data_IF_458435130653
#
_entry.id   IF_458435130653
#
_cell.length_a   1.000
_cell.length_b   1.000
_cell.length_c   1.000
_cell.angle_alpha   90.00
_cell.angle_beta   90.00
_cell.angle_gamma   90.00
#
_symmetry.space_group_name_H-M   'P 1'
#
loop_
_entity.id
_entity.type
_entity.pdbx_description
1 polymer ?
#
# COMPACT_ATOMS: atom_id res chain seq x y z
N UNK A 1 -7.42 26.03 -3.11
CA UNK A 1 -8.43 25.87 -4.32
C UNK A 1 -7.25 24.63 -4.43
N UNK A 2 -8.23 23.23 -4.30
CA UNK A 2 -6.91 22.01 -5.07
C UNK A 2 -7.34 21.54 -6.27
N UNK A 3 -6.34 21.06 -6.94
CA UNK A 3 -5.72 20.36 -7.84
C UNK A 3 -6.98 18.71 -7.89
N UNK A 4 -7.34 19.08 -9.07
CA UNK A 4 -7.86 17.26 -9.40
C UNK A 4 -7.63 16.91 -10.70
N UNK A 5 -6.63 16.16 -10.42
CA UNK A 5 -6.19 15.53 -12.16
C UNK A 5 -5.86 13.84 -12.18
N UNK A 6 -6.94 12.72 -13.27
CA UNK A 6 -6.87 11.94 -13.15
C UNK A 6 -6.20 11.16 -14.18
N UNK A 7 -5.10 10.14 -14.33
CA UNK A 7 -4.88 9.52 -14.97
C UNK A 7 -5.31 7.95 -15.20
N UNK A 8 -5.25 7.37 -16.38
CA UNK A 8 -5.13 6.24 -16.72
C UNK A 8 -3.91 5.23 -17.24
N UNK A 9 -3.51 4.62 -16.68
CA UNK A 9 -2.14 3.68 -16.90
C UNK A 9 -2.79 2.35 -17.29
N UNK A 10 -2.16 2.18 -18.69
CA UNK A 10 -2.77 0.93 -19.08
C UNK A 10 -1.30 -0.25 -19.19
N UNK A 11 -1.05 -1.28 -18.68
CA UNK A 11 -0.17 -2.43 -18.69
C UNK A 11 -0.83 -3.16 -19.49
N UNK A 12 -0.12 -4.27 -19.29
CA UNK A 12 -0.27 -6.18 -19.90
C UNK A 12 -1.19 -6.88 -19.45
N UNK A 13 -2.49 -7.06 -20.54
CA UNK A 13 -2.95 -8.28 -19.87
C UNK A 13 -2.31 -9.07 -18.79
N UNK A 14 -3.28 -9.41 -18.23
CA UNK A 14 -3.00 -10.51 -17.13
C UNK A 14 -1.72 -10.22 -16.17
N UNK A 15 -1.01 -9.29 -16.09
CA UNK A 15 0.49 -8.71 -15.52
C UNK A 15 0.06 -7.66 -14.65
N UNK A 16 0.32 -7.77 -13.47
CA UNK A 16 0.70 -6.55 -12.50
C UNK A 16 1.62 -5.47 -12.39
N UNK A 17 1.32 -4.06 -11.73
CA UNK A 17 2.59 -2.78 -12.18
C UNK A 17 3.24 -3.22 -10.99
N UNK A 18 4.34 -2.42 -11.10
CA UNK A 18 5.54 -2.58 -10.15
C UNK A 18 5.41 -0.67 -10.27
N UNK A 19 4.84 0.12 -9.22
CA UNK A 19 5.02 1.62 -9.65
C UNK A 19 6.04 2.06 -7.90
N UNK A 20 7.36 2.71 -8.79
CA UNK A 20 8.52 3.97 -8.35
C UNK A 20 7.88 5.14 -8.19
N UNK A 21 8.28 5.63 -6.87
CA UNK A 21 7.87 7.40 -6.75
C UNK A 21 9.29 7.65 -6.77
N UNK A 22 9.86 8.31 -7.59
CA UNK A 22 11.40 9.10 -7.43
C UNK A 22 11.24 10.52 -6.63
N UNK A 23 10.18 11.02 -6.90
CA UNK A 23 9.87 12.12 -5.67
C UNK A 23 8.21 12.46 -5.47
N UNK A 24 8.12 13.12 -4.25
CA UNK A 24 6.60 13.73 -3.76
C UNK A 24 7.18 14.78 -3.49
N UNK A 25 5.92 15.44 -2.87
CA UNK A 25 6.03 16.97 -2.41
C UNK A 25 4.22 17.25 -2.37
N UNK A 26 3.35 16.07 -1.64
CA UNK A 26 2.00 16.81 -1.22
C UNK A 26 1.85 16.55 0.51
N UNK A 27 1.77 18.41 0.86
CA UNK A 27 1.83 18.60 2.05
C UNK A 27 0.34 17.77 3.01
N UNK A 28 0.82 16.60 4.55
CA UNK A 28 -0.08 15.93 4.75
C UNK A 28 -1.05 17.48 5.24
N UNK A 29 -2.19 17.25 5.49
CA UNK A 29 -3.18 18.29 6.00
C UNK A 29 -2.89 17.50 7.59
N UNK A 30 -2.71 18.40 8.26
CA UNK A 30 -2.70 17.90 10.04
C UNK A 30 -3.90 18.50 10.52
N UNK A 31 -5.01 17.77 10.68
CA UNK A 31 -6.21 17.89 10.91
C UNK A 31 -6.34 17.15 12.02
N UNK A 32 -6.72 17.98 13.36
CA UNK A 32 -7.16 17.69 14.85
C UNK A 32 -8.41 17.73 14.33
N UNK A 33 -9.12 16.50 14.37
CA UNK A 33 -10.58 16.32 14.38
C UNK A 33 -11.22 17.30 12.96
N UNK A 34 -11.76 16.90 11.87
CA UNK A 34 -12.92 17.07 11.26
C UNK A 34 -13.24 15.83 10.06
N UNK A 35 -14.24 15.20 10.16
CA UNK A 35 -14.56 14.52 9.80
C UNK A 35 -14.35 15.42 7.65
N UNK A 36 -13.29 15.10 7.36
CA UNK A 36 -13.08 15.96 6.12
C UNK A 36 -13.22 14.94 4.59
N UNK A 37 -14.42 15.10 3.71
CA UNK A 37 -14.76 14.37 3.03
C UNK A 37 -13.86 14.16 2.16
N UNK A 38 -12.65 14.93 1.57
CA UNK A 38 -11.63 14.62 0.42
C UNK A 38 -10.20 14.48 1.30
N UNK A 39 -9.53 13.34 1.57
CA UNK A 39 -8.23 13.38 1.48
C UNK A 39 -7.18 13.76 0.50
N UNK A 40 -6.12 14.61 0.98
CA UNK A 40 -5.38 14.95 0.14
C UNK A 40 -4.37 13.82 0.08
N UNK A 41 -3.77 14.06 -1.31
CA UNK A 41 -3.05 12.85 -1.80
C UNK A 41 -3.33 12.25 -3.39
N UNK A 42 -1.85 11.98 -3.16
CA UNK A 42 -1.55 10.80 -5.07
C UNK A 42 -2.43 9.61 -4.21
N UNK A 43 -3.36 8.95 -4.99
CA UNK A 43 -4.12 7.91 -4.95
C UNK A 43 -3.61 7.40 -5.91
N UNK A 44 -3.34 5.30 -5.56
CA UNK A 44 -3.64 4.50 -6.86
C UNK A 44 -4.40 3.64 -6.98
N UNK A 45 -4.97 3.34 -7.62
CA UNK A 45 -6.26 2.33 -7.57
C UNK A 45 -6.29 1.65 -9.22
N UNK A 46 -7.30 0.47 -8.80
CA UNK A 46 -7.55 -0.22 -10.13
C UNK A 46 -8.59 1.02 -11.14
N UNK A 47 -7.90 0.65 -12.58
CA UNK A 47 -8.50 1.46 -13.45
C UNK A 47 -10.18 0.48 -13.59
N UNK A 48 -11.03 1.55 -13.46
CA UNK A 48 -12.60 0.81 -14.20
C UNK A 48 -13.03 1.22 -15.39
N UNK A 49 -13.57 0.58 -16.22
CA UNK A 49 -14.37 1.51 -16.91
C UNK A 49 -15.86 2.05 -17.17
N UNK A 50 -16.09 1.87 -15.60
CA UNK A 50 -17.38 2.50 -15.25
C UNK A 50 -17.23 4.18 -14.93
N UNK A 51 -17.68 4.88 -15.79
CA UNK A 51 -17.69 6.37 -15.10
C UNK A 51 -18.56 6.55 -14.20
N UNK A 52 -18.99 5.93 -13.96
CA UNK A 52 -20.11 6.51 -12.46
C UNK A 52 -19.73 5.95 -11.32
N UNK A 53 -18.59 4.86 -11.62
CA UNK A 53 -17.77 5.10 -9.88
C UNK A 53 -16.32 5.51 -9.82
N UNK A 54 -15.76 6.45 -11.17
CA UNK A 54 -15.01 7.22 -11.28
C UNK A 54 -14.81 8.50 -10.16
N UNK A 55 -15.98 9.12 -10.27
CA UNK A 55 -16.48 10.02 -9.87
C UNK A 55 -17.27 9.89 -7.62
N UNK A 56 -17.23 9.24 -7.00
CA UNK A 56 -17.29 8.47 -5.54
C UNK A 56 -16.53 9.27 -4.88
N UNK A 57 -15.01 8.86 -4.84
CA UNK A 57 -14.05 9.14 -3.75
C UNK A 57 -12.96 9.84 -3.97
N UNK A 58 -13.25 11.01 -3.81
CA UNK A 58 -12.34 11.91 -3.83
C UNK A 58 -10.93 10.98 -2.31
N UNK A 59 -11.74 10.64 -1.41
CA UNK A 59 -10.57 9.87 -0.69
C UNK A 59 -10.10 8.64 -0.51
N UNK A 60 -9.78 8.25 -2.58
CA UNK A 60 -9.33 6.96 -2.90
C UNK A 60 -10.42 5.85 -2.51
N UNK A 61 -10.49 4.77 -3.38
CA UNK A 61 -10.97 3.85 -3.23
C UNK A 61 -10.60 2.37 -2.48
N UNK A 62 -11.76 1.80 -1.76
CA UNK A 62 -11.06 0.39 -1.26
C UNK A 62 -9.74 -0.02 -1.73
N UNK A 63 -9.22 -0.11 -1.29
CA UNK A 63 -7.88 -1.21 -1.86
C UNK A 63 -6.79 -0.24 -2.81
N UNK A 64 -7.14 1.15 -2.51
CA UNK A 64 -6.32 2.19 -3.17
C UNK A 64 -5.01 2.25 -2.24
N UNK A 65 -3.84 2.65 -2.68
CA UNK A 65 -2.70 3.19 -2.03
C UNK A 65 -2.74 4.73 -2.14
N UNK A 66 -2.81 5.32 -0.93
CA UNK A 66 -3.02 6.64 -0.86
C UNK A 66 -1.29 7.20 0.02
N UNK A 67 -0.67 8.01 -1.25
CA UNK A 67 0.95 8.38 -0.59
C UNK A 67 0.48 10.25 -0.32
N UNK A 68 1.22 11.00 0.04
CA UNK A 68 1.00 11.75 0.76
C UNK A 68 2.45 11.93 1.12
N UNK A 69 3.07 12.98 1.38
CA UNK A 69 4.28 13.33 2.82
C UNK A 69 5.46 14.72 1.75
N UNK A 70 6.16 14.10 1.83
CA UNK A 70 7.63 14.79 1.28
C UNK A 70 9.12 13.15 0.86
N UNK A 71 8.69 12.01 1.76
CA UNK A 71 9.45 11.44 1.31
C UNK A 71 8.82 10.29 0.63
N UNK A 72 9.24 10.20 -0.40
CA UNK A 72 9.06 8.91 -1.85
C UNK A 72 8.83 7.67 -0.96
N UNK A 73 7.56 6.58 -0.83
CA UNK A 73 7.40 5.46 -0.28
C UNK A 73 8.34 3.72 -0.97
N UNK A 74 9.16 2.75 -0.39
CA UNK A 74 9.21 1.49 -1.60
C UNK A 74 7.99 1.39 -2.96
N UNK A 75 8.54 0.86 -3.57
CA UNK A 75 8.01 0.41 -4.79
C UNK A 75 6.64 -0.21 -4.40
N UNK A 76 5.96 -0.03 -4.74
CA UNK A 76 4.12 -0.13 -4.78
C UNK A 76 3.83 -1.34 -5.89
N UNK A 77 3.17 -2.33 -5.37
CA UNK A 77 2.99 -3.70 -6.34
C UNK A 77 1.48 -3.68 -6.17
N UNK A 78 0.81 -3.17 -7.23
CA UNK A 78 -0.36 -3.26 -8.16
C UNK A 78 -0.88 -4.85 -8.60
N UNK A 79 -2.12 -5.50 -8.07
CA UNK A 79 -1.77 -6.64 -8.63
C UNK A 79 -3.17 -6.74 -10.33
N UNK A 80 -3.42 -5.12 -10.73
CA UNK A 80 -3.98 -5.39 -11.53
C UNK A 80 -2.96 -5.00 -12.72
N UNK A 81 -3.66 -4.81 -14.21
CA UNK A 81 -2.90 -4.32 -15.51
C UNK A 81 -3.32 -3.05 -15.73
N UNK A 82 -4.39 -2.34 -15.40
CA UNK A 82 -4.43 -1.14 -15.04
C UNK A 82 -4.79 -0.07 -13.83
N UNK A 83 -3.93 0.53 -14.01
CA UNK A 83 -4.64 1.94 -12.60
C UNK A 83 -4.62 3.51 -12.86
N UNK A 84 -5.99 3.21 -12.59
CA UNK A 84 -6.04 4.98 -12.51
C UNK A 84 -4.84 5.73 -10.98
N UNK A 85 -4.73 7.15 -11.53
CA UNK A 85 -3.71 7.56 -11.07
C UNK A 85 -4.35 8.97 -10.64
N UNK A 86 -4.82 9.43 -9.28
CA UNK A 86 -5.81 9.90 -8.76
C UNK A 86 -5.11 11.32 -7.90
N UNK A 87 -4.88 12.35 -8.18
CA UNK A 87 -4.00 13.59 -7.55
C UNK A 87 -5.03 14.32 -7.39
N UNK A 88 -5.39 14.63 -5.60
CA UNK A 88 -6.40 15.94 -5.39
C UNK A 88 -4.95 16.55 -4.02
N UNK A 89 -4.18 17.57 -4.26
CA UNK A 89 -3.47 18.64 -3.58
C UNK A 89 -3.30 19.59 -3.67
N UNK A 90 -2.81 20.46 -2.79
CA UNK A 90 -3.57 21.81 -2.93
C UNK A 90 -1.93 22.32 -3.92
N UNK A 91 -1.83 23.58 -4.62
CA UNK A 91 -1.08 24.13 -5.09
C UNK A 91 0.60 24.25 -4.79
N UNK A 92 1.58 23.59 -6.02
CA UNK A 92 2.98 24.05 -5.74
C UNK A 92 2.99 22.23 -5.09
N UNK A 93 2.40 21.12 -5.08
CA UNK A 93 2.02 19.98 -4.55
C UNK A 93 2.76 19.29 -5.91
N UNK A 94 3.98 18.26 -5.72
CA UNK A 94 4.21 17.84 -7.20
C UNK A 94 4.98 16.17 -6.68
N UNK A 95 4.61 15.37 -8.09
CA UNK A 95 4.98 14.46 -7.88
C UNK A 95 6.13 13.39 -9.18
N UNK A 96 6.68 12.94 -8.92
CA UNK A 96 7.60 12.08 -10.25
C UNK A 96 7.16 9.95 -10.01
N UNK A 97 6.31 10.29 -10.90
CA UNK A 97 6.62 8.42 -10.65
C UNK A 97 7.06 7.88 -12.01
N UNK A 98 6.79 6.19 -11.99
CA UNK A 98 7.74 5.48 -12.96
C UNK A 98 6.58 3.97 -12.60
N UNK A 99 6.86 3.59 -13.97
CA UNK A 99 5.95 2.15 -13.66
C UNK A 99 6.40 1.03 -14.85
N UNK A 100 6.51 -0.24 -14.31
CA UNK A 100 6.70 -1.55 -15.02
C UNK A 100 5.83 -2.55 -14.68
N UNK A 101 5.68 -3.14 -16.16
CA UNK A 101 5.09 -3.97 -16.00
C UNK A 101 5.22 -5.26 -15.20
N UNK A 102 4.59 -6.18 -14.54
CA UNK A 102 5.23 -7.24 -13.50
C UNK A 102 4.17 -8.38 -13.58
N UNK A 103 4.59 -9.52 -13.57
CA UNK A 103 4.37 -11.00 -13.23
C UNK A 103 3.58 -10.91 -12.32
N UNK A 104 2.12 -11.16 -12.39
CA UNK A 104 0.91 -11.21 -11.40
C UNK A 104 1.72 -12.09 -10.29
N UNK A 105 1.61 -12.13 -9.00
CA UNK A 105 1.76 -12.75 -7.74
C UNK A 105 0.68 -13.20 -7.68
N UNK A 106 0.63 -14.60 -7.86
CA UNK A 106 -0.48 -15.77 -7.96
C UNK A 106 -0.30 -15.79 -6.58
N UNK A 107 -1.26 -15.75 -5.78
CA UNK A 107 -1.79 -16.31 -4.48
C UNK A 107 -2.50 -17.64 -4.66
N UNK A 108 -1.60 -19.21 -5.36
CA UNK A 108 -2.39 -20.40 -5.39
C UNK A 108 -0.99 -21.33 -5.52
N UNK A 109 0.19 -20.97 -4.72
CA UNK A 109 1.26 -21.41 -4.55
C UNK A 109 1.45 -21.69 -3.17
N UNK A 110 1.44 -22.81 -2.71
CA UNK A 110 1.67 -23.86 -1.58
C UNK A 110 2.65 -24.74 -2.70
N UNK A 111 3.58 -24.08 -3.03
CA UNK A 111 5.03 -24.82 -3.29
C UNK A 111 6.25 -24.54 -2.83
N UNK A 112 6.60 -25.29 -1.91
CA UNK A 112 7.88 -25.38 -1.83
C UNK A 112 8.99 -25.49 -3.11
N UNK A 113 10.25 -25.44 -3.38
CA UNK A 113 10.78 -25.48 -4.11
C UNK A 113 11.07 -24.56 -5.71
N UNK A 114 11.95 -23.49 -5.66
CA UNK A 114 13.38 -23.20 -6.12
C UNK A 114 13.09 -21.81 -7.00
N UNK A 115 13.73 -21.24 -5.83
CA UNK A 115 13.80 -19.59 -6.35
C UNK A 115 15.31 -19.47 -5.00
N UNK A 116 16.18 -20.36 -5.31
CA UNK A 116 17.66 -20.06 -5.09
C UNK A 116 18.25 -18.89 -5.42
N UNK A 117 18.00 -17.86 -4.88
CA UNK A 117 18.48 -15.88 -5.41
C UNK A 117 17.49 -15.39 -5.82
N UNK A 118 16.06 -14.89 -5.31
CA UNK A 118 15.03 -14.49 -4.91
C UNK A 118 16.18 -13.46 -4.00
N UNK A 119 16.58 -12.56 -4.33
CA UNK A 119 17.11 -11.13 -3.51
C UNK A 119 15.93 -11.23 -2.11
N UNK A 120 16.24 -11.43 -1.18
CA UNK A 120 14.65 -11.12 -0.31
C UNK A 120 14.60 -10.29 0.05
N UNK A 121 13.25 -9.68 -0.82
CA UNK A 121 12.83 -7.47 -0.69
C UNK A 121 12.48 -7.99 0.48
N UNK A 122 12.15 -8.90 1.54
CA UNK A 122 11.52 -8.52 2.47
C UNK A 122 12.61 -8.72 3.90
N UNK A 123 12.94 -8.25 4.45
CA UNK A 123 14.09 -8.47 5.66
C UNK A 123 13.15 -9.19 7.17
N UNK A 124 11.84 -8.72 7.17
CA UNK A 124 10.70 -8.77 8.48
C UNK A 124 9.83 -9.28 8.16
N UNK A 125 9.17 -9.79 9.27
CA UNK A 125 8.21 -10.17 9.19
C UNK A 125 8.33 -11.90 9.04
N UNK A 126 6.25 -12.67 9.36
CA UNK A 126 6.23 -13.67 9.43
C UNK A 126 4.72 -14.54 8.96
N UNK A 127 4.95 -15.62 8.67
CA UNK A 127 4.01 -16.22 8.34
C UNK A 127 2.75 -16.87 9.43
N UNK A 128 1.89 -16.18 9.96
CA UNK A 128 1.25 -16.48 11.07
C UNK A 128 -0.19 -17.23 10.50
N UNK A 129 -0.53 -18.45 10.88
CA UNK A 129 -1.34 -19.43 11.27
C UNK A 129 -2.31 -18.93 11.92
N UNK A 130 -3.83 -18.63 12.00
CA UNK A 130 -4.53 -18.27 12.98
C UNK A 130 -4.77 -19.19 13.48
N UNK A 131 -4.83 -18.91 15.21
CA UNK A 131 -5.63 -19.92 16.20
C UNK A 131 -6.76 -19.35 16.72
N UNK A 132 -7.27 -19.75 18.25
CA UNK A 132 -8.27 -19.29 18.89
C UNK A 132 -7.72 -17.99 19.76
N UNK A 133 -6.30 -18.59 20.00
CA UNK A 133 -5.83 -17.10 20.49
C UNK A 133 -5.28 -16.33 20.07
N UNK A 134 -5.23 -14.92 20.92
CA UNK A 134 -4.61 -14.11 20.16
C UNK A 134 -3.30 -14.01 19.57
N UNK A 135 -2.47 -13.87 18.66
CA UNK A 135 -1.82 -13.31 18.53
C UNK A 135 -1.37 -12.34 18.37
N UNK A 136 0.48 -11.75 18.17
CA UNK A 136 0.92 -10.32 18.60
C UNK A 136 1.69 -10.01 17.48
N UNK A 137 1.59 -9.21 16.61
CA UNK A 137 2.25 -9.03 15.49
C UNK A 137 2.47 -7.13 16.03
N UNK A 138 3.94 -7.30 16.00
CA UNK A 138 4.79 -6.02 16.10
C UNK A 138 5.88 -5.76 15.24
N UNK A 139 5.64 -4.60 14.99
CA UNK A 139 7.22 -3.81 14.37
C UNK A 139 8.40 -4.26 15.01
N UNK A 140 9.35 -4.27 13.88
CA UNK A 140 10.59 -5.30 14.05
C UNK A 140 11.07 -4.13 14.75
N UNK A 141 11.76 -4.26 16.35
CA UNK A 141 13.09 -3.56 17.00
C UNK A 141 13.93 -4.25 17.38
N UNK A 142 14.97 -3.58 16.85
CA UNK A 142 16.27 -4.26 17.76
C UNK A 142 16.19 -5.12 19.13
N UNK A 143 16.86 -5.77 19.63
CA UNK A 143 17.29 -5.82 21.29
C UNK A 143 18.01 -5.03 21.53
N UNK A 144 16.52 -4.00 22.65
CA UNK A 144 17.06 -3.16 23.69
C UNK A 144 16.62 -1.70 22.38
N UNK A 145 16.27 -1.53 21.66
CA UNK A 145 15.77 -0.40 21.11
C UNK A 145 14.29 0.05 21.00
N UNK A 146 14.22 1.10 20.61
CA UNK A 146 12.40 1.10 21.07
C UNK A 146 12.27 1.54 19.31
N UNK A 147 13.41 2.13 18.35
CA UNK A 147 12.87 2.09 17.48
C UNK A 147 12.85 1.21 16.01
N UNK A 148 12.16 0.96 15.23
CA UNK A 148 12.47 0.43 13.63
C UNK A 148 13.43 0.76 13.17
N UNK A 149 13.98 -0.15 12.44
CA UNK A 149 14.80 0.64 11.39
C UNK A 149 14.74 1.11 10.16
N UNK A 150 15.08 2.23 9.67
CA UNK A 150 14.60 2.88 8.81
C UNK A 150 14.76 2.08 7.31
N UNK A 151 14.07 2.08 5.97
CA UNK A 151 13.85 1.47 5.17
C UNK A 151 13.70 -0.19 5.08
N UNK A 152 13.39 -0.83 6.41
CA UNK A 152 13.04 -2.28 6.14
C UNK A 152 11.64 -2.16 5.39
N UNK A 153 11.60 -3.20 4.44
CA UNK A 153 10.49 -4.13 4.07
C UNK A 153 9.91 -5.19 4.78
N UNK A 154 9.07 -5.05 5.72
CA UNK A 154 8.07 -6.03 6.46
C UNK A 154 6.97 -6.95 6.03
N UNK A 155 6.83 -8.18 5.64
CA UNK A 155 5.94 -8.89 5.59
C UNK A 155 5.26 -9.61 6.24
N UNK A 156 4.53 -9.91 6.88
CA UNK A 156 3.22 -10.26 7.57
C UNK A 156 2.12 -10.93 6.66
N UNK A 157 2.32 -12.74 6.55
CA UNK A 157 1.70 -13.20 5.69
C UNK A 157 0.34 -13.93 6.87
N UNK A 158 -1.19 -13.54 6.99
CA UNK A 158 -1.77 -14.39 7.44
C UNK A 158 -2.73 -15.81 6.69
N UNK A 159 -2.10 -16.74 7.29
CA UNK A 159 -2.92 -18.11 6.70
C UNK A 159 -4.12 -18.24 6.31
N UNK A 160 -5.20 -18.20 5.15
CA UNK A 160 -6.61 -18.43 5.20
C UNK A 160 -6.70 -18.99 6.62
N UNK A 161 -7.66 -19.13 7.45
CA UNK A 161 -7.72 -20.27 8.30
C UNK A 161 -9.82 -20.97 8.08
N UNK A 162 -9.42 -22.03 8.73
CA UNK A 162 -10.63 -22.56 8.34
C UNK A 162 -11.88 -22.57 9.21
N UNK A 163 -11.60 -21.24 10.30
CA UNK A 163 -12.99 -21.03 10.88
C UNK A 163 -13.75 -19.37 10.29
N UNK A 164 -14.63 -19.48 11.10
CA UNK A 164 -15.60 -18.58 10.39
C UNK A 164 -14.95 -17.01 10.45
N UNK A 165 -13.99 -16.74 10.54
CA UNK A 165 -13.44 -15.32 10.33
C UNK A 165 -12.25 -14.35 11.68
N UNK A 166 -11.80 -13.83 10.79
CA UNK A 166 -10.45 -13.43 11.34
C UNK A 166 -10.96 -12.33 12.29
N UNK A 167 -10.54 -12.01 13.12
CA UNK A 167 -10.33 -10.74 13.96
C UNK A 167 -9.38 -10.25 14.34
N UNK A 168 -8.82 -8.98 13.67
CA UNK A 168 -7.51 -8.21 14.24
C UNK A 168 -7.61 -7.09 14.98
N UNK A 169 -7.03 -6.89 15.84
CA UNK A 169 -6.98 -5.73 16.81
C UNK A 169 -5.49 -5.25 16.98
N UNK A 170 -5.70 -3.90 16.06
CA UNK A 170 -4.84 -2.97 16.44
C UNK A 170 -4.24 -2.12 17.72
N UNK A 171 -3.22 -2.66 18.08
CA UNK A 171 -2.55 -1.60 19.11
C UNK A 171 -1.70 -0.59 18.93
N UNK A 172 -2.01 -0.06 19.69
CA UNK A 172 -0.42 1.51 18.95
C UNK A 172 -0.48 1.61 20.48
N UNK A 173 0.54 1.54 20.87
CA UNK A 173 2.04 1.56 21.99
C UNK A 173 2.46 2.60 21.66
N UNK A 174 2.35 3.94 22.23
CA UNK A 174 3.11 5.06 22.38
C UNK A 174 4.10 4.89 23.67
N UNK A 175 5.09 4.67 22.61
CA UNK A 175 6.69 4.93 23.38
C UNK A 175 6.98 6.17 24.59
N UNK A 176 7.29 6.17 25.55
CA UNK A 176 7.36 7.54 26.28
C UNK A 176 8.60 7.98 26.44
#
# INVERSE_FOLDING_TARGET
>A
MYTNFMWIVEGEQDKGLLVHIDSIRIPEENYQGYDGVNKIGLFLSEAMDNPNVNFVLNNGRPGSVRVAGFIPPADIYLPYSRMEVSFFAPPRSEFRLEWKVVPKRNANYTEEMDQKNATRVYTCGTTLVPTWEWQEISNPTAPGETNYENNLHCKWTIERPIMTGLRVRVRISLVA
#
